data_IF_308516055647
#
_entry.id   IF_308516055647
#
_cell.length_a   1.000
_cell.length_b   1.000
_cell.length_c   1.000
_cell.angle_alpha   90.00
_cell.angle_beta   90.00
_cell.angle_gamma   90.00
#
_symmetry.space_group_name_H-M   'P 1'
#
loop_
_entity.id
_entity.type
_entity.pdbx_description
1 polymer ?
#
# COMPACT_ATOMS: atom_id res chain seq x y z
N UNK A 1 -8.08 22.83 4.46
CA UNK A 1 -6.97 23.60 3.94
C UNK A 1 -6.69 22.64 2.51
N UNK A 2 -5.33 21.56 2.67
CA UNK A 2 -5.44 21.07 1.44
C UNK A 2 -7.12 20.40 0.62
N UNK A 3 -7.65 19.54 1.12
CA UNK A 3 -8.82 19.09 0.19
C UNK A 3 -9.56 20.43 -0.53
N UNK A 4 -9.87 21.77 0.50
CA UNK A 4 -10.40 23.11 -0.32
C UNK A 4 -9.70 23.81 -0.99
N UNK A 5 -8.79 23.63 -0.76
CA UNK A 5 -7.56 23.93 -2.43
C UNK A 5 -7.75 23.10 -3.67
N UNK A 6 -8.01 22.31 -3.92
CA UNK A 6 -8.25 20.89 -4.72
C UNK A 6 -9.53 21.10 -5.57
N UNK A 7 -10.54 21.67 -4.62
CA UNK A 7 -12.11 21.58 -4.94
C UNK A 7 -12.54 19.94 -4.91
N UNK A 8 -11.87 19.18 -3.93
CA UNK A 8 -12.54 17.64 -3.87
C UNK A 8 -12.76 17.57 -2.45
N UNK A 9 -14.01 16.26 -2.95
CA UNK A 9 -15.38 16.25 -1.12
C UNK A 9 -14.12 15.38 -0.22
N UNK A 10 -13.83 15.98 0.85
CA UNK A 10 -13.26 15.81 2.25
C UNK A 10 -12.95 13.95 2.26
N UNK A 11 -13.95 13.54 2.09
CA UNK A 11 -13.86 12.01 2.49
C UNK A 11 -13.00 11.33 1.20
N UNK A 12 -13.06 12.10 0.12
CA UNK A 12 -12.49 11.29 -0.93
C UNK A 12 -10.75 11.31 -0.88
N UNK A 13 -10.35 12.27 -0.36
CA UNK A 13 -8.93 13.06 0.08
C UNK A 13 -9.01 12.47 1.22
N UNK A 14 -9.71 12.03 2.29
CA UNK A 14 -9.15 11.46 3.56
C UNK A 14 -9.07 9.76 3.19
N UNK A 15 -9.72 9.36 2.61
CA UNK A 15 -9.63 7.70 2.73
C UNK A 15 -8.63 7.54 1.01
N UNK A 16 -8.67 8.64 0.51
CA UNK A 16 -7.65 8.20 -0.48
C UNK A 16 -6.09 8.41 -0.20
N UNK A 17 -5.90 9.17 0.66
CA UNK A 17 -4.73 9.16 2.09
C UNK A 17 -3.71 7.99 2.90
N UNK A 18 -5.49 7.52 3.62
CA UNK A 18 -5.59 6.30 4.15
C UNK A 18 -5.40 5.11 3.63
N UNK A 19 -5.53 5.14 1.98
CA UNK A 19 -5.27 4.23 1.23
C UNK A 19 -4.05 4.22 0.70
N UNK A 20 -3.21 5.01 1.10
CA UNK A 20 -2.07 5.75 0.52
C UNK A 20 -0.98 5.08 1.65
N UNK A 21 -1.15 5.09 3.05
CA UNK A 21 -0.57 5.29 3.79
C UNK A 21 -0.20 4.14 4.38
N UNK A 22 -1.65 3.16 3.98
CA UNK A 22 -1.65 2.00 4.74
C UNK A 22 -0.91 1.07 3.90
N UNK A 23 -1.06 0.91 2.84
CA UNK A 23 -1.42 -0.02 1.61
C UNK A 23 0.54 0.29 0.98
N UNK A 24 0.88 1.48 1.23
CA UNK A 24 2.20 1.63 0.25
C UNK A 24 3.46 1.41 1.16
N UNK A 25 3.05 0.85 2.28
CA UNK A 25 4.32 0.25 3.17
C UNK A 25 4.79 -1.26 2.86
N UNK A 26 3.88 -2.08 1.69
CA UNK A 26 4.04 -3.13 1.47
C UNK A 26 5.21 -3.18 -0.17
N UNK A 27 5.47 -2.08 -0.26
CA UNK A 27 6.18 -1.74 -1.22
C UNK A 27 7.75 -2.25 -1.53
N UNK A 28 8.20 -1.90 -0.14
CA UNK A 28 9.72 -2.53 0.44
C UNK A 28 9.73 -3.76 1.49
N UNK A 29 11.01 -4.20 1.30
CA UNK A 29 10.88 -5.10 2.38
C UNK A 29 11.20 -4.77 3.96
N UNK A 30 11.68 -3.23 4.03
CA UNK A 30 11.22 -2.45 5.11
C UNK A 30 10.29 -1.37 5.71
N UNK A 31 9.13 -1.64 4.60
CA UNK A 31 7.90 -0.13 4.49
C UNK A 31 7.02 -0.94 5.93
N UNK A 32 7.00 -2.01 6.08
CA UNK A 32 6.47 -2.74 6.89
C UNK A 32 7.05 -3.66 8.12
N UNK A 33 6.61 -3.50 9.31
CA UNK A 33 7.69 -4.42 10.05
C UNK A 33 6.82 -6.00 10.15
N UNK A 34 5.90 -6.35 9.78
CA UNK A 34 5.53 -7.40 8.97
C UNK A 34 6.65 -8.12 7.73
N UNK A 35 6.71 -7.24 6.97
CA UNK A 35 7.79 -7.31 5.91
C UNK A 35 9.36 -7.98 6.40
N UNK A 36 9.18 -7.32 7.50
CA UNK A 36 10.87 -7.58 8.26
C UNK A 36 10.82 -8.63 8.81
N UNK A 37 10.22 -8.86 9.81
CA UNK A 37 9.73 -10.34 10.15
C UNK A 37 9.68 -11.67 9.60
N UNK A 38 8.52 -11.12 8.62
CA UNK A 38 8.73 -12.26 7.04
C UNK A 38 10.38 -12.79 6.64
N UNK A 39 10.41 -11.79 6.69
CA UNK A 39 12.37 -11.70 5.72
C UNK A 39 12.97 -12.77 6.76
N UNK A 40 12.45 -12.18 8.15
CA UNK A 40 13.93 -12.90 9.48
C UNK A 40 13.35 -14.17 9.23
N UNK A 41 12.17 -14.59 9.52
CA UNK A 41 11.70 -16.10 9.37
C UNK A 41 12.23 -17.11 7.97
N UNK A 42 12.35 -16.30 7.16
CA UNK A 42 12.54 -16.63 5.93
C UNK A 42 14.38 -17.31 5.48
N UNK A 43 14.91 -16.28 6.20
CA UNK A 43 16.44 -16.74 6.94
C UNK A 43 16.61 -17.12 7.29
N UNK A 44 15.93 -17.57 8.74
CA UNK A 44 15.81 -18.83 9.65
C UNK A 44 15.87 -19.94 8.83
N UNK A 45 15.11 -20.28 8.03
CA UNK A 45 14.61 -21.17 7.02
C UNK A 45 15.44 -21.78 5.69
N UNK A 46 16.94 -20.57 5.70
CA UNK A 46 18.14 -21.00 4.82
C UNK A 46 17.44 -20.34 3.61
N UNK A 47 16.22 -19.38 3.60
CA UNK A 47 15.88 -18.88 2.35
C UNK A 47 16.73 -17.49 2.31
N UNK A 48 17.10 -16.95 1.19
CA UNK A 48 17.58 -15.56 0.96
C UNK A 48 16.40 -15.16 -0.28
N UNK A 49 15.98 -14.09 0.45
CA UNK A 49 14.86 -13.21 -0.47
C UNK A 49 16.23 -11.82 -0.85
N UNK A 50 15.76 -11.02 -2.06
CA UNK A 50 16.61 -10.20 -2.54
C UNK A 50 15.67 -9.24 -2.26
N UNK A 51 16.14 -7.88 -2.54
CA UNK A 51 15.22 -6.65 -2.66
C UNK A 51 13.90 -7.15 -3.73
N UNK A 52 15.02 -7.48 -4.99
CA UNK A 52 13.83 -7.57 -5.90
C UNK A 52 12.99 -8.71 -6.17
N UNK A 53 12.98 -9.93 -5.05
CA UNK A 53 11.94 -10.96 -5.50
C UNK A 53 11.21 -10.41 -4.45
N UNK A 54 11.35 -9.69 -3.36
CA UNK A 54 10.46 -8.98 -2.48
C UNK A 54 9.49 -8.11 -3.32
N UNK A 55 9.87 -7.06 -4.44
CA UNK A 55 9.31 -6.18 -4.89
C UNK A 55 8.66 -7.09 -6.47
N UNK A 56 8.81 -7.64 -6.69
CA UNK A 56 8.11 -8.43 -7.78
C UNK A 56 7.22 -9.09 -7.46
N UNK A 57 6.86 -9.49 -6.26
CA UNK A 57 5.44 -10.18 -5.32
C UNK A 57 4.83 -8.93 -4.95
N UNK A 58 5.52 -8.07 -4.31
CA UNK A 58 5.27 -7.25 -3.55
C UNK A 58 3.80 -5.80 -4.13
N UNK A 59 4.86 -5.53 -5.38
CA UNK A 59 4.56 -4.44 -6.39
C UNK A 59 3.13 -4.48 -7.03
N UNK A 60 2.88 -6.18 -7.87
CA UNK A 60 1.47 -6.07 -8.18
C UNK A 60 0.85 -6.39 -7.53
N UNK A 61 0.87 -7.00 -5.94
CA UNK A 61 -0.29 -6.94 -5.16
C UNK A 61 -0.62 -5.72 -4.01
N UNK A 62 -0.10 -4.78 -3.92
CA UNK A 62 0.16 -3.78 -3.50
C UNK A 62 -0.92 -2.83 -4.61
N UNK A 63 -0.20 -2.68 -5.98
CA UNK A 63 -1.04 -2.19 -7.43
C UNK A 63 -2.66 -2.21 -7.06
N UNK A 64 -2.85 -3.79 -6.91
CA UNK A 64 -4.05 -4.61 -6.94
C UNK A 64 -5.16 -3.72 -5.83
N UNK A 65 -4.21 -4.25 -4.97
CA UNK A 65 -4.61 -3.88 -3.41
C UNK A 65 -5.46 -2.28 -3.49
N UNK A 66 -4.68 -0.89 -3.76
CA UNK A 66 -5.08 0.01 -4.03
C UNK A 66 -5.55 0.77 -4.92
N UNK A 67 -5.53 -0.45 -6.20
CA UNK A 67 -6.47 -0.14 -7.04
C UNK A 67 -8.29 -0.21 -6.71
N UNK A 68 -8.22 -1.63 -6.33
CA UNK A 68 -9.83 -2.07 -5.23
C UNK A 68 -9.54 -0.58 -4.23
N UNK A 69 -9.22 -0.10 -3.64
CA UNK A 69 -9.10 0.81 -2.80
C UNK A 69 -9.47 2.05 -3.01
N UNK A 70 -8.82 1.79 -4.27
CA UNK A 70 -9.43 4.07 -4.84
C UNK A 70 -10.92 3.25 -5.77
N UNK A 71 -11.07 2.04 -6.11
CA UNK A 71 -12.27 1.90 -7.03
C UNK A 71 -13.23 1.99 -6.10
N UNK A 72 -13.25 1.53 -4.33
CA UNK A 72 -14.37 1.67 -3.42
C UNK A 72 -14.64 2.98 -3.06
N UNK A 73 -13.24 3.65 -2.95
CA UNK A 73 -13.49 5.05 -2.76
C UNK A 73 -14.22 6.02 -3.67
N UNK A 74 -13.51 6.13 -5.04
CA UNK A 74 -14.40 6.40 -5.94
C UNK A 74 -16.03 5.86 -6.22
N UNK A 75 -16.64 4.70 -5.79
CA UNK A 75 -17.83 4.10 -5.81
C UNK A 75 -18.61 5.05 -4.87
N UNK A 76 -18.01 4.88 -3.51
CA UNK A 76 -18.90 5.70 -2.61
C UNK A 76 -18.86 7.03 -2.55
N UNK A 77 -17.95 7.90 -2.93
CA UNK A 77 -17.57 9.41 -2.34
C UNK A 77 -17.20 10.25 -3.84
N UNK A 78 -17.46 8.93 -4.73
CA UNK A 78 -16.88 10.39 -6.47
C UNK A 78 -18.45 10.60 -7.02
N UNK A 79 -19.37 10.62 -6.26
CA UNK A 79 -20.91 11.43 -6.59
C UNK A 79 -21.04 12.79 -5.70
#
# INVERSE_FOLDING_TARGET
>A
KVAEQIHAPMPLMMYGLLIGACLGGNLTPIGASANVVTLGILRKRGYTVTFRDFMSIGIPFTVAAVLAGCALVWWCWGV
#
